data_IF_614822567053
#
_entry.id   IF_614822567053
#
_cell.length_a   1.000
_cell.length_b   1.000
_cell.length_c   1.000
_cell.angle_alpha   90.00
_cell.angle_beta   90.00
_cell.angle_gamma   90.00
#
_symmetry.space_group_name_H-M   'P 1'
#
loop_
_entity.id
_entity.type
_entity.pdbx_description
1 polymer ?
#
# COMPACT_ATOMS: atom_id res chain seq x y z
N UNK A 1 9.32 -23.35 22.04
CA UNK A 1 8.21 -23.99 21.45
C UNK A 1 7.91 -23.67 20.01
N UNK A 2 7.77 -23.85 18.80
CA UNK A 2 6.72 -23.33 17.75
C UNK A 2 5.22 -23.35 17.64
N UNK A 3 4.44 -22.53 18.25
CA UNK A 3 3.15 -22.33 18.49
C UNK A 3 2.34 -21.42 18.18
N UNK A 4 1.37 -21.40 17.18
CA UNK A 4 0.62 -20.61 16.78
C UNK A 4 0.82 -18.98 16.03
N UNK A 5 0.52 -19.08 15.30
CA UNK A 5 0.17 -17.83 14.53
C UNK A 5 -1.43 -17.18 14.99
N UNK A 6 -1.47 -16.03 15.72
CA UNK A 6 -3.10 -15.85 15.85
C UNK A 6 -3.50 -14.99 14.58
N UNK A 7 -4.71 -15.99 14.13
CA UNK A 7 -5.43 -15.11 12.73
C UNK A 7 -6.13 -13.75 13.23
N UNK A 8 -5.62 -12.98 14.07
CA UNK A 8 -6.44 -11.40 14.70
C UNK A 8 -5.14 -10.60 14.26
N UNK A 9 -4.32 -10.48 13.52
CA UNK A 9 -4.05 -9.58 13.31
C UNK A 9 -4.39 -9.02 12.05
N UNK A 10 -5.52 -8.40 12.43
CA UNK A 10 -6.46 -7.60 11.34
C UNK A 10 -5.72 -6.93 10.44
N UNK A 11 -5.54 -7.53 9.12
CA UNK A 11 -4.45 -6.83 8.02
C UNK A 11 -5.09 -5.46 8.27
N UNK A 12 -4.73 -4.37 8.19
CA UNK A 12 -4.59 -2.82 8.32
C UNK A 12 -5.50 -2.53 6.70
N UNK A 13 -7.03 -2.18 6.90
CA UNK A 13 -7.10 -1.66 5.72
C UNK A 13 -6.36 -0.04 5.44
N UNK A 14 -6.49 -0.01 4.31
CA UNK A 14 -5.93 1.01 3.18
C UNK A 14 -7.15 2.10 3.62
N UNK A 15 -6.63 3.40 4.12
CA UNK A 15 -7.59 4.56 4.10
C UNK A 15 -7.86 5.29 2.67
N UNK A 16 -8.93 5.96 2.29
CA UNK A 16 -9.09 6.71 1.16
C UNK A 16 -7.75 7.67 0.89
N UNK A 17 -7.15 8.11 1.83
CA UNK A 17 -5.95 9.10 1.81
C UNK A 17 -5.04 8.54 1.13
N UNK A 18 -4.64 7.11 1.37
CA UNK A 18 -3.12 6.46 0.74
C UNK A 18 -3.46 5.89 -0.60
N UNK A 19 -4.90 6.37 -0.90
CA UNK A 19 -4.81 6.12 -2.24
C UNK A 19 -4.71 7.51 -3.28
N UNK A 20 -5.29 8.30 -2.43
CA UNK A 20 -5.21 10.37 -2.73
C UNK A 20 -3.66 10.18 -2.70
N UNK A 21 -2.74 10.30 -1.40
CA UNK A 21 -1.48 10.52 -1.56
C UNK A 21 -0.54 9.76 -3.10
N UNK A 22 -1.02 8.31 -3.54
CA UNK A 22 -0.47 7.47 -4.50
C UNK A 22 -0.70 8.52 -6.00
N UNK A 23 -2.00 9.01 -5.98
CA UNK A 23 -2.37 9.55 -7.34
C UNK A 23 -1.95 10.74 -7.45
N UNK A 24 -1.59 11.59 -6.02
CA UNK A 24 -1.31 13.13 -6.18
C UNK A 24 0.37 12.93 -6.22
N UNK A 25 1.11 11.47 -5.94
CA UNK A 25 2.75 10.95 -6.28
C UNK A 25 2.69 11.26 -7.79
N UNK A 26 1.53 10.13 -8.11
CA UNK A 26 2.29 9.84 -9.93
C UNK A 26 1.68 11.39 -10.31
N UNK A 27 1.01 12.37 -10.39
CA UNK A 27 0.27 13.43 -11.13
C UNK A 27 1.33 14.64 -10.93
N UNK A 28 2.16 14.46 -10.07
CA UNK A 28 3.04 15.72 -9.48
C UNK A 28 4.29 15.90 -10.05
N UNK A 29 4.80 14.35 -10.73
CA UNK A 29 6.32 14.09 -11.52
C UNK A 29 6.21 15.33 -12.26
N UNK A 30 8.20 15.39 -12.27
CA UNK A 30 8.31 16.90 -13.57
C UNK A 30 7.77 15.42 -15.47
N UNK A 31 7.91 16.90 -16.14
CA UNK A 31 7.37 16.12 -17.06
C UNK A 31 8.37 14.87 -18.10
N UNK A 32 9.06 14.79 -18.01
CA UNK A 32 10.80 13.35 -18.27
C UNK A 32 10.63 12.46 -17.12
N UNK A 33 9.42 12.20 -16.35
CA UNK A 33 9.10 11.02 -15.50
C UNK A 33 7.41 10.55 -15.92
N UNK A 34 7.77 9.50 -16.56
CA UNK A 34 6.27 9.05 -16.43
C UNK A 34 6.51 7.45 -15.35
N UNK A 35 5.22 7.39 -15.12
CA UNK A 35 4.92 6.11 -13.51
C UNK A 35 3.58 5.83 -14.58
N UNK A 36 4.03 4.23 -14.66
CA UNK A 36 2.67 3.40 -15.10
C UNK A 36 1.96 2.78 -13.94
N UNK A 37 2.93 2.23 -13.37
CA UNK A 37 2.39 1.34 -11.96
C UNK A 37 2.74 2.00 -10.22
N UNK A 38 1.46 1.93 -9.50
CA UNK A 38 1.75 2.20 -8.01
C UNK A 38 1.22 0.76 -7.80
N UNK A 39 1.59 -0.15 -7.26
CA UNK A 39 1.11 -1.18 -6.03
C UNK A 39 1.10 -0.59 -5.17
N UNK A 40 -0.40 -0.32 -4.14
CA UNK A 40 -0.74 -0.03 -2.97
C UNK A 40 -0.85 -1.09 -2.26
N UNK A 41 -0.47 -1.77 -1.10
CA UNK A 41 -0.79 -2.96 0.15
C UNK A 41 -0.22 -2.43 1.52
N UNK A 42 -1.47 -2.81 2.23
CA UNK A 42 -0.96 -2.73 3.53
C UNK A 42 0.10 -3.90 3.96
N UNK A 43 1.03 -3.57 4.38
CA UNK A 43 2.04 -3.95 5.10
C UNK A 43 2.09 -5.08 6.03
N UNK A 44 1.32 -5.28 6.29
CA UNK A 44 0.91 -6.49 7.00
C UNK A 44 0.06 -7.63 6.01
N UNK A 45 -0.06 -7.10 4.86
CA UNK A 45 -0.81 -8.55 4.43
C UNK A 45 -0.07 -9.33 3.55
N UNK A 46 -0.23 -10.40 3.82
CA UNK A 46 0.40 -11.90 3.03
C UNK A 46 0.60 -11.66 1.72
N UNK A 47 1.56 -11.94 1.39
CA UNK A 47 2.11 -11.67 -0.52
C UNK A 47 1.54 -13.05 -1.45
#
# INVERSE_FOLDING_TARGET
>A
MPGGGDPARAVRRLQPDDVACAVLYAVTRPEHVAVDEILVRPTDQPR
#
